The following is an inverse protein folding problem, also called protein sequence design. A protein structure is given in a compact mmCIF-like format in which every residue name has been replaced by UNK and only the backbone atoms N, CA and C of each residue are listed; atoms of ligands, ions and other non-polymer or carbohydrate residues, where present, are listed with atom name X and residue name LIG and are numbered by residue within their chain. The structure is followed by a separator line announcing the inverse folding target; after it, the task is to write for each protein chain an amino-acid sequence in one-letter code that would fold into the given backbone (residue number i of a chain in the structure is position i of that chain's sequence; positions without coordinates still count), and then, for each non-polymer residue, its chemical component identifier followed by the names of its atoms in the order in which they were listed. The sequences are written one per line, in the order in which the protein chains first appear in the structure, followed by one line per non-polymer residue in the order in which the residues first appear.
data_IF_773754298058
#
_entry.id   IF_773754298058
#
_cell.length_a   1.000
_cell.length_b   1.000
_cell.length_c   1.000
_cell.angle_alpha   90.00
_cell.angle_beta   90.00
_cell.angle_gamma   90.00
#
_symmetry.space_group_name_H-M   'P 1'
#
loop_
_entity.id
_entity.type
_entity.pdbx_description
1 polymer ?
#
# COMPACT_ATOMS: atom_id res chain seq x y z
N UNK A 1 -22.06 4.85 0.35
CA UNK A 1 -21.12 6.14 0.28
C UNK A 1 -19.61 4.94 -0.25
N UNK A 2 -19.47 4.97 -1.06
CA UNK A 2 -18.43 4.00 -2.00
C UNK A 2 -16.81 4.02 -0.93
N UNK A 3 -15.94 3.68 -0.86
CA UNK A 3 -14.67 4.15 -0.93
C UNK A 3 -14.21 4.92 -2.14
N UNK A 4 -13.08 5.69 -1.48
CA UNK A 4 -12.93 6.59 -2.80
C UNK A 4 -11.18 5.72 -2.43
N UNK A 5 -10.36 5.96 -3.80
CA UNK A 5 -9.58 4.79 -4.45
C UNK A 5 -8.45 5.66 -5.46
N UNK A 6 -7.64 5.57 -5.05
CA UNK A 6 -6.46 6.43 -6.12
C UNK A 6 -5.25 5.72 -6.52
N UNK A 7 -4.75 6.59 -7.07
CA UNK A 7 -3.12 5.43 -7.32
C UNK A 7 -2.28 6.82 -7.83
N UNK A 8 -0.87 6.89 -7.75
CA UNK A 8 0.35 7.29 -7.67
C UNK A 8 0.16 7.53 -9.49
N UNK A 9 0.00 6.64 -10.08
CA UNK A 9 -0.06 6.31 -11.79
C UNK A 9 -1.37 5.86 -12.38
N UNK A 10 -1.82 6.13 -13.21
CA UNK A 10 -2.72 5.07 -14.18
C UNK A 10 -2.27 3.85 -13.94
N UNK A 11 -0.83 3.35 -14.46
CA UNK A 11 -0.23 1.76 -14.57
C UNK A 11 -0.33 1.21 -13.38
N UNK A 12 -0.47 2.16 -12.30
CA UNK A 12 0.12 1.31 -10.73
C UNK A 12 -1.23 0.59 -10.41
N UNK A 13 -0.76 -0.86 -9.76
CA UNK A 13 -1.04 -1.68 -9.45
C UNK A 13 -1.78 -1.73 -8.02
N UNK A 14 -0.92 -0.57 -7.53
CA UNK A 14 -1.52 -0.27 -5.86
C UNK A 14 -2.50 0.71 -6.09
N UNK A 15 -3.69 0.56 -5.01
CA UNK A 15 -4.96 1.52 -4.63
C UNK A 15 -4.67 2.38 -3.24
N UNK A 16 -4.45 3.04 -3.34
CA UNK A 16 -4.30 3.96 -1.68
C UNK A 16 -5.75 4.56 -1.44
N UNK A 17 -6.89 4.32 -0.20
CA UNK A 17 -7.97 4.78 0.10
C UNK A 17 -8.18 6.10 0.67
N UNK A 18 -8.59 7.01 0.33
CA UNK A 18 -9.23 7.57 0.81
C UNK A 18 -9.72 7.67 2.45
N UNK A 19 -9.16 8.31 2.97
CA UNK A 19 -9.57 8.20 4.57
C UNK A 19 -9.79 9.80 5.10
N UNK A 20 -10.95 10.21 4.49
CA UNK A 20 -10.92 12.23 4.99
C UNK A 20 -11.25 11.59 6.48
N UNK A 21 -10.31 12.70 7.17
CA UNK A 21 -11.06 13.41 8.64
C UNK A 21 -9.88 12.14 9.27
N UNK A 22 -8.84 11.04 8.86
CA UNK A 22 -7.93 10.46 9.71
C UNK A 22 -6.86 10.81 9.42
N UNK A 23 -5.92 11.27 10.20
CA UNK A 23 -4.46 11.68 10.12
C UNK A 23 -3.75 10.65 10.42
N UNK A 24 -2.87 9.73 9.64
CA UNK A 24 -1.37 9.03 9.80
C UNK A 24 -2.04 7.54 8.94
N UNK A 25 -2.93 7.19 8.70
CA UNK A 25 -3.52 6.04 7.79
C UNK A 25 -2.99 5.83 6.42
N UNK A 26 -2.24 4.99 6.21
CA UNK A 26 -1.66 4.65 5.31
C UNK A 26 -2.32 3.41 4.74
N UNK A 27 -3.99 3.41 4.00
CA UNK A 27 -4.32 1.91 3.73
C UNK A 27 -4.45 2.00 1.93
N UNK A 28 -3.83 0.37 1.11
CA UNK A 28 -3.79 0.56 0.29
C UNK A 28 -4.59 -0.99 0.10
N UNK A 29 -4.38 -1.47 -1.43
CA UNK A 29 -5.20 -2.52 -2.00
C UNK A 29 -4.48 -3.14 -3.41
N UNK A 30 -4.61 -4.18 -3.68
CA UNK A 30 -4.37 -4.39 -5.04
C UNK A 30 -5.17 -4.31 -5.51
N UNK A 31 -6.79 -4.97 -5.47
CA UNK A 31 -8.08 -5.38 -5.84
C UNK A 31 -9.07 -4.65 -5.37
N UNK A 32 -8.91 -3.73 -4.55
CA UNK A 32 -9.78 -2.61 -3.64
C UNK A 32 -11.20 -3.59 -2.81
N UNK A 33 -10.71 -4.70 -2.82
CA UNK A 33 -11.55 -5.84 -2.14
C UNK A 33 -10.64 -5.96 -0.65
N UNK A 34 -9.64 -6.72 -0.68
CA UNK A 34 -8.72 -6.46 0.31
C UNK A 34 -7.81 -5.39 0.74
N UNK A 35 -7.92 -4.74 2.02
CA UNK A 35 -7.59 -3.91 2.36
C UNK A 35 -6.12 -4.10 3.36
N UNK A 36 -5.02 -3.27 3.04
CA UNK A 36 -3.46 -3.11 3.69
C UNK A 36 -3.45 -1.91 4.66
N UNK A 37 -3.10 -2.23 5.97
CA UNK A 37 -2.15 -0.91 6.12
C UNK A 37 -0.71 -1.10 6.54
N UNK A 38 -0.08 -0.22 5.20
CA UNK A 38 0.99 0.03 5.60
C UNK A 38 1.61 -0.28 7.03
N UNK A 39 1.75 0.35 8.17
CA UNK A 39 2.07 0.49 9.15
C UNK A 39 1.80 -0.83 9.79
N UNK A 40 1.05 -1.53 9.72
CA UNK A 40 0.62 -3.14 10.53
C UNK A 40 0.77 -4.35 9.58
N UNK A 41 0.58 -4.14 8.28
CA UNK A 41 0.50 -5.45 7.92
C UNK A 41 2.06 -5.45 6.78
N UNK A 42 2.37 -3.91 6.31
CA UNK A 42 3.56 -4.18 5.57
C UNK A 42 5.10 -4.36 5.95
N UNK A 43 6.12 -5.23 5.53
CA UNK A 43 5.69 -5.85 4.41
C UNK A 43 5.08 -7.61 4.63
N UNK A 44 5.11 -7.78 6.06
CA UNK A 44 4.44 -8.95 6.72
C UNK A 44 3.46 -9.57 6.35
N UNK A 45 2.60 -9.21 6.19
CA UNK A 45 1.62 -9.34 5.46
C UNK A 45 1.05 -10.24 4.00
N UNK A 46 1.89 -9.05 2.98
CA UNK A 46 1.66 -9.23 1.59
C UNK A 46 1.92 -10.58 0.92
N UNK A 47 1.92 -11.25 0.40
CA UNK A 47 2.25 -12.32 -0.09
C UNK A 47 3.38 -11.91 -1.00
N UNK A 48 4.45 -12.74 -1.72
CA UNK A 48 5.55 -12.46 -1.78
C UNK A 48 5.67 -11.52 -3.75
N UNK A 49 4.48 -11.91 -3.89
CA UNK A 49 4.01 -11.84 -5.54
C UNK A 49 3.48 -9.76 -5.23
N UNK A 50 2.54 -9.77 -4.33
CA UNK A 50 1.83 -8.28 -3.69
C UNK A 50 3.52 -7.65 -3.52
N UNK A 51 4.07 -8.10 -2.64
CA UNK A 51 5.20 -7.11 -1.72
C UNK A 51 6.44 -6.80 -3.39
N UNK A 52 6.17 -7.98 -4.23
CA UNK A 52 6.94 -7.60 -5.68
C UNK A 52 6.23 -6.38 -6.41
N UNK A 53 5.17 -6.24 -6.31
CA UNK A 53 4.33 -5.47 -6.95
C UNK A 53 4.36 -4.22 -6.23
N UNK A 54 4.15 -3.92 -5.05
CA UNK A 54 3.93 -2.74 -4.27
C UNK A 54 5.85 -2.27 -4.50
N UNK A 55 6.71 -2.90 -4.24
CA UNK A 55 7.66 -2.82 -4.89
C UNK A 55 8.61 -1.86 -6.06
N UNK A 56 7.19 -2.41 -6.92
CA UNK A 56 7.73 -1.95 -8.08
C UNK A 56 7.04 -0.57 -8.47
N UNK A 57 5.66 -0.22 -8.07
CA UNK A 57 4.74 0.26 -8.15
C UNK A 57 5.23 1.91 -7.15
N UNK A 58 5.61 1.56 -5.69
CA UNK A 58 6.07 2.30 -4.67
C UNK A 58 7.15 2.18 -3.86
N UNK A 59 8.35 2.47 -5.10
CA UNK A 59 9.90 2.38 -4.92
C UNK A 59 10.36 2.91 -3.72
N UNK A 60 9.87 4.42 -3.13
CA UNK A 60 10.40 4.82 -2.24
C UNK A 60 9.65 4.01 -0.77
N UNK A 61 8.43 3.83 -0.80
CA UNK A 61 7.73 3.04 0.48
C UNK A 61 8.67 1.62 0.57
N UNK A 62 8.55 1.05 -0.47
CA UNK A 62 9.04 -0.47 -0.56
C UNK A 62 10.15 -0.50 0.27
N UNK A 63 11.16 0.20 0.12
CA UNK A 63 12.43 0.45 0.71
C UNK A 63 12.37 0.59 2.24
N UNK A 64 11.21 1.06 2.44
CA UNK A 64 11.23 2.25 4.49
C UNK A 64 11.49 0.91 5.00
N UNK A 65 11.16 -0.40 4.91
CA UNK A 65 11.39 -1.48 5.83
C UNK A 65 12.12 -2.60 5.41
N UNK A 66 13.10 -2.73 4.43
CA UNK A 66 14.21 -3.39 4.26
C UNK A 66 15.03 -3.84 5.63
N UNK A 67 14.99 -5.12 5.67
CA UNK A 67 16.22 -5.04 7.07
C UNK A 67 17.59 -4.72 7.06
N UNK A 68 17.88 -4.15 6.30
CA UNK A 68 18.92 -3.54 6.55
C UNK A 68 19.44 -1.96 7.09
N UNK A 69 18.59 -1.67 7.76
CA UNK A 69 18.07 -0.68 8.23
C UNK A 69 17.84 -0.50 9.97
N UNK A 70 18.21 -1.53 10.17
CA UNK A 70 17.60 -1.75 11.89
C UNK A 70 18.59 -1.67 12.59
#
# INVERSE_FOLDING_TARGET
MTAKWDKSAPESRVWWKETPGVTGELIFSFDKKKEYSFYRDFPEKLTPEELKIFREDEPVLGKFREPDHA
#
